data_IF_536972758286
#
_entry.id   IF_536972758286
#
_cell.length_a   1.000
_cell.length_b   1.000
_cell.length_c   1.000
_cell.angle_alpha   90.00
_cell.angle_beta   90.00
_cell.angle_gamma   90.00
#
_symmetry.space_group_name_H-M   'P 1'
#
loop_
_entity.id
_entity.type
_entity.pdbx_description
1 polymer ?
#
# COMPACT_ATOMS: atom_id res chain seq x y z
N UNK A 1 -19.02 -15.93 -18.39
CA UNK A 1 -17.82 -15.06 -18.23
C UNK A 1 -18.77 -13.91 -16.89
N UNK A 2 -18.49 -13.80 -15.84
CA UNK A 2 -18.28 -12.76 -15.04
C UNK A 2 -17.36 -13.54 -13.96
N UNK A 3 -16.22 -12.83 -13.73
CA UNK A 3 -15.45 -13.49 -12.49
C UNK A 3 -15.68 -12.30 -11.53
N UNK A 4 -17.24 -12.42 -10.28
CA UNK A 4 -17.29 -11.98 -9.43
C UNK A 4 -16.43 -11.39 -8.07
N UNK A 5 -16.11 -9.84 -8.41
CA UNK A 5 -15.37 -9.10 -7.66
C UNK A 5 -15.77 -9.33 -6.27
N UNK A 6 -15.43 -9.86 -5.51
CA UNK A 6 -15.85 -9.78 -3.58
C UNK A 6 -15.28 -8.95 -3.43
N UNK A 7 -15.41 -7.47 -3.23
CA UNK A 7 -15.37 -6.56 -2.37
C UNK A 7 -15.10 -7.09 -0.98
N UNK A 8 -13.80 -7.98 -0.36
CA UNK A 8 -14.29 -7.72 1.18
C UNK A 8 -13.89 -5.94 1.74
N UNK A 9 -14.96 -5.72 2.55
CA UNK A 9 -14.66 -4.64 3.01
C UNK A 9 -13.54 -4.35 4.12
N UNK A 10 -12.99 -3.48 3.75
CA UNK A 10 -11.65 -3.01 4.12
C UNK A 10 -12.27 -2.49 5.75
N UNK A 11 -11.82 -2.96 6.53
CA UNK A 11 -11.97 -2.28 7.89
C UNK A 11 -12.13 -1.09 8.01
N UNK A 12 -12.88 -0.10 8.44
CA UNK A 12 -13.17 1.46 7.79
C UNK A 12 -11.67 2.63 7.92
N UNK A 13 -10.58 1.90 8.42
CA UNK A 13 -9.32 2.59 8.33
C UNK A 13 -8.25 2.03 7.33
N UNK A 14 -8.24 0.91 6.95
CA UNK A 14 -7.25 -0.14 6.23
C UNK A 14 -6.88 0.69 5.02
N UNK A 15 -5.57 0.22 4.51
CA UNK A 15 -5.50 0.96 3.40
C UNK A 15 -5.37 0.02 2.27
N UNK A 16 -5.99 0.40 1.01
CA UNK A 16 -6.54 -0.14 -0.21
C UNK A 16 -5.46 -0.45 -0.66
N UNK A 17 -4.20 0.30 -0.64
CA UNK A 17 -2.63 -0.17 -1.34
C UNK A 17 -1.34 0.06 -0.36
N UNK A 18 -0.37 -0.60 0.12
CA UNK A 18 0.97 -0.21 0.40
C UNK A 18 1.65 0.40 -0.28
N UNK A 19 2.47 1.52 -0.27
CA UNK A 19 3.58 2.00 -0.95
C UNK A 19 4.97 1.54 -0.78
N UNK A 20 5.69 1.12 -1.36
CA UNK A 20 7.04 0.48 -1.85
C UNK A 20 7.92 1.25 -2.77
N UNK A 21 9.00 1.70 -2.24
CA UNK A 21 9.84 2.52 -2.31
C UNK A 21 10.98 1.25 -3.34
N UNK A 22 11.01 1.42 -4.47
CA UNK A 22 11.61 -0.05 -5.43
C UNK A 22 13.11 0.69 -5.90
N UNK A 23 13.93 0.29 -5.66
CA UNK A 23 15.30 0.52 -6.21
C UNK A 23 16.08 -0.54 -6.80
N UNK A 24 16.92 -0.60 -7.89
CA UNK A 24 17.83 -1.37 -8.34
C UNK A 24 19.18 -1.34 -8.30
N UNK A 25 19.90 -2.03 -7.62
CA UNK A 25 21.92 -1.69 -7.55
C UNK A 25 22.05 -3.46 -8.34
N UNK A 26 22.53 -2.94 -9.39
CA UNK A 26 23.21 -4.26 -10.56
C UNK A 26 21.57 -5.16 -10.44
N UNK A 27 21.77 -6.30 -10.44
CA UNK A 27 20.77 -7.40 -10.78
C UNK A 27 19.38 -7.45 -9.50
N UNK A 28 20.35 -6.86 -8.66
CA UNK A 28 19.15 -6.78 -7.66
C UNK A 28 18.18 -6.02 -6.89
N UNK A 29 16.66 -6.14 -6.64
CA UNK A 29 15.69 -5.07 -6.22
C UNK A 29 15.35 -5.21 -4.69
N UNK A 30 15.38 -4.01 -4.37
CA UNK A 30 15.40 -3.64 -2.86
C UNK A 30 14.11 -3.00 -2.74
N UNK A 31 13.30 -3.42 -2.03
CA UNK A 31 11.52 -2.96 -1.86
C UNK A 31 11.83 -2.37 -0.15
N UNK A 32 11.68 -1.64 -0.25
CA UNK A 32 11.33 -1.02 1.22
C UNK A 32 9.84 -0.11 1.71
N UNK A 33 9.16 -0.39 2.32
CA UNK A 33 8.06 0.17 2.87
C UNK A 33 7.75 1.77 2.72
N UNK A 34 7.14 2.41 2.69
CA UNK A 34 7.48 4.14 2.60
C UNK A 34 6.33 4.58 2.93
N UNK A 35 5.07 3.49 3.13
CA UNK A 35 3.71 4.35 2.97
C UNK A 35 2.38 4.00 2.87
N UNK A 36 1.03 4.19 2.48
CA UNK A 36 0.27 3.79 2.05
C UNK A 36 -0.60 4.64 1.21
N UNK A 37 -1.78 4.31 0.86
CA UNK A 37 -2.65 5.13 -0.56
C UNK A 37 -4.00 4.43 0.31
N UNK A 38 -5.03 5.35 0.21
CA UNK A 38 -6.53 5.08 0.41
C UNK A 38 -7.40 5.70 -0.75
N UNK A 39 -8.46 4.95 -0.83
CA UNK A 39 -9.44 5.40 -2.09
C UNK A 39 -9.74 6.09 -1.54
N UNK A 40 -10.44 7.54 -2.10
CA UNK A 40 -11.51 8.95 -1.95
C UNK A 40 -13.09 8.34 -2.07
N UNK A 41 -13.26 9.12 -1.19
CA UNK A 41 -14.71 8.73 -0.93
C UNK A 41 -15.41 8.86 -2.36
N UNK A 42 -14.97 9.44 -3.43
CA UNK A 42 -15.97 9.82 -4.74
C UNK A 42 -15.26 8.58 -5.80
N UNK A 43 -14.50 8.06 -5.44
CA UNK A 43 -13.66 7.19 -6.18
C UNK A 43 -13.03 7.51 -7.49
N UNK A 44 -12.80 8.93 -7.60
CA UNK A 44 -11.82 9.38 -8.15
C UNK A 44 -10.71 9.74 -8.44
N UNK A 45 -9.75 9.32 -7.14
CA UNK A 45 -8.69 9.50 -6.47
C UNK A 45 -8.12 8.91 -5.60
N UNK A 46 -6.76 8.91 -5.17
CA UNK A 46 -6.26 7.80 -3.77
C UNK A 46 -5.36 9.26 -3.02
N UNK A 47 -5.53 8.89 -1.73
CA UNK A 47 -4.63 10.33 -0.70
C UNK A 47 -3.40 8.66 -0.59
N UNK A 48 -1.62 9.39 -0.72
CA UNK A 48 -0.40 8.86 -0.88
C UNK A 48 -0.12 9.27 0.43
N UNK A 49 -0.29 8.66 1.32
CA UNK A 49 0.86 9.24 2.41
C UNK A 49 1.77 8.40 2.83
N UNK A 50 3.13 9.30 3.17
CA UNK A 50 4.38 8.44 2.95
C UNK A 50 5.27 8.88 4.37
N UNK A 51 5.65 7.72 4.75
CA UNK A 51 6.82 8.38 6.31
C UNK A 51 7.51 8.63 5.70
N UNK A 52 8.33 8.17 4.35
CA UNK A 52 9.55 9.27 4.15
C UNK A 52 8.88 8.99 2.35
N UNK A 53 9.90 10.12 2.26
CA UNK A 53 10.21 10.37 0.96
C UNK A 53 11.39 10.35 0.20
N UNK A 54 11.91 9.10 -0.56
CA UNK A 54 12.86 8.81 -1.36
C UNK A 54 13.01 9.64 -2.57
N UNK A 55 14.31 10.11 -2.17
CA UNK A 55 15.06 11.51 -3.31
C UNK A 55 15.24 10.94 -4.54
N UNK A 56 15.31 9.41 -4.84
CA UNK A 56 15.48 8.82 -6.05
C UNK A 56 14.55 7.70 -6.03
N UNK A 57 14.50 6.83 -7.21
CA UNK A 57 13.89 5.76 -7.70
C UNK A 57 12.49 6.06 -8.14
N UNK A 58 11.84 4.83 -7.78
CA UNK A 58 10.11 4.89 -7.88
C UNK A 58 9.52 4.24 -6.45
N UNK A 59 8.62 4.71 -6.56
CA UNK A 59 7.27 4.40 -5.25
C UNK A 59 5.96 3.53 -6.25
N UNK A 60 5.91 2.59 -5.75
CA UNK A 60 4.97 1.15 -6.39
C UNK A 60 3.70 1.13 -5.29
N UNK A 61 2.61 1.23 -5.48
CA UNK A 61 1.47 0.77 -4.96
C UNK A 61 0.85 -0.57 -5.05
N UNK A 62 0.66 -1.41 -4.15
CA UNK A 62 0.48 -2.96 -4.09
C UNK A 62 -0.55 -3.42 -3.07
N UNK A 63 -1.81 -3.87 -3.56
CA UNK A 63 -2.78 -4.17 -2.48
C UNK A 63 -1.82 -5.24 -1.64
N UNK A 64 -2.13 -4.81 -0.46
CA UNK A 64 -1.77 -5.64 1.07
C UNK A 64 -2.09 -7.05 0.72
N UNK A 65 -1.03 -7.84 0.99
CA UNK A 65 -1.33 -9.87 1.05
C UNK A 65 -2.35 -9.76 1.95
N UNK A 66 -3.27 -10.48 1.37
CA UNK A 66 -4.77 -11.37 2.35
C UNK A 66 -4.10 -11.82 3.48
N UNK A 67 -2.64 -12.30 4.22
CA UNK A 67 -2.33 -12.57 4.90
C UNK A 67 -1.71 -12.41 6.11
N UNK A 68 -1.77 -10.51 6.06
CA UNK A 68 -0.83 -9.71 6.99
C UNK A 68 -1.77 -9.23 8.37
N UNK A 69 -2.16 -10.14 9.04
CA UNK A 69 -3.01 -9.45 10.25
C UNK A 69 -2.11 -7.95 10.70
N UNK A 70 -3.49 -6.97 10.64
CA UNK A 70 -3.06 -5.77 11.36
C UNK A 70 -1.95 -5.65 12.80
N UNK A 71 -0.57 -5.53 12.34
CA UNK A 71 0.54 -4.68 13.35
C UNK A 71 -0.34 -3.84 13.79
N UNK A 72 -1.63 -4.13 14.51
CA UNK A 72 -1.61 -2.78 15.56
C UNK A 72 -0.33 -2.83 17.13
N UNK A 73 0.58 -2.18 16.94
CA UNK A 73 1.26 -2.56 17.60
C UNK A 73 1.30 -1.42 18.63
N UNK A 74 0.62 -1.88 19.86
CA UNK A 74 0.16 -0.78 20.99
C UNK A 74 1.41 0.27 21.36
N UNK A 75 0.26 1.46 21.18
CA UNK A 75 0.73 2.66 22.21
C UNK A 75 -0.29 2.49 23.28
N UNK A 76 0.29 2.20 24.48
CA UNK A 76 0.04 2.06 25.84
C UNK A 76 -0.95 3.25 26.11
#
# INVERSE_FOLDING_TARGET
>A
MAREKTKTTPALNAPDFLAWHVTQKGEKSFWNKVGAAWAHKDGQGYTLQLETCPINGRIVLRAPLEDTPPQNEGRS
#
